data_IF_883482681657
#
_entry.id   IF_883482681657
#
_cell.length_a   1.000
_cell.length_b   1.000
_cell.length_c   1.000
_cell.angle_alpha   90.00
_cell.angle_beta   90.00
_cell.angle_gamma   90.00
#
_symmetry.space_group_name_H-M   'P 1'
#
loop_
_entity.id
_entity.type
_entity.pdbx_description
1 polymer ?
#
# COMPACT_ATOMS: atom_id res chain seq x y z
N UNK A 1 17.75 -20.21 13.20
CA UNK A 1 16.69 -20.60 12.31
C UNK A 1 16.38 -18.52 11.55
N UNK A 2 17.47 -18.68 10.84
CA UNK A 2 16.87 -17.51 9.62
C UNK A 2 17.11 -17.57 8.35
N UNK A 3 18.09 -18.83 7.93
CA UNK A 3 18.79 -19.17 6.53
C UNK A 3 18.08 -18.91 5.18
N UNK A 4 16.99 -19.20 5.33
CA UNK A 4 16.12 -18.68 3.76
C UNK A 4 15.85 -17.56 3.47
N UNK A 5 15.46 -16.31 4.67
CA UNK A 5 15.29 -14.97 3.83
C UNK A 5 16.70 -14.11 3.63
N UNK A 6 17.67 -14.81 3.95
CA UNK A 6 18.94 -14.17 3.64
C UNK A 6 19.66 -14.73 2.56
N UNK A 7 19.14 -16.14 2.11
CA UNK A 7 19.34 -16.69 0.79
C UNK A 7 18.94 -15.75 0.04
N UNK A 8 17.48 -15.99 0.21
CA UNK A 8 16.36 -15.17 -1.33
C UNK A 8 17.00 -13.98 -1.83
N UNK A 9 17.40 -13.13 -0.25
CA UNK A 9 18.07 -11.85 -0.68
C UNK A 9 19.43 -11.49 -1.54
N UNK A 10 20.03 -12.58 -1.14
CA UNK A 10 21.65 -12.42 -1.90
C UNK A 10 21.37 -13.01 -3.40
N UNK A 11 20.02 -14.08 -3.34
CA UNK A 11 19.84 -14.48 -4.73
C UNK A 11 18.89 -13.30 -5.73
N UNK A 12 18.59 -11.91 -5.11
CA UNK A 12 18.53 -10.83 -5.94
C UNK A 12 19.37 -10.24 -6.45
N UNK A 13 19.27 -9.19 -7.61
CA UNK A 13 20.00 -8.12 -8.33
C UNK A 13 19.74 -7.22 -7.58
N UNK A 14 21.12 -6.24 -7.57
CA UNK A 14 20.84 -5.33 -7.04
C UNK A 14 19.56 -3.80 -7.11
N UNK A 15 19.22 -3.89 -8.69
CA UNK A 15 18.06 -3.43 -8.86
C UNK A 15 16.84 -4.10 -8.44
N UNK A 16 16.33 -5.19 -8.60
CA UNK A 16 15.39 -5.96 -7.78
C UNK A 16 15.38 -5.16 -6.23
N UNK A 17 16.58 -5.42 -5.46
CA UNK A 17 16.69 -5.58 -4.10
C UNK A 17 16.21 -3.30 -3.88
N UNK A 18 16.63 -3.17 -4.92
CA UNK A 18 16.14 -1.37 -4.73
C UNK A 18 14.37 -0.96 -5.10
N UNK A 19 14.02 -1.72 -6.34
CA UNK A 19 12.77 -1.71 -6.92
C UNK A 19 12.07 -3.09 -6.90
N UNK A 20 11.47 -3.44 -5.12
CA UNK A 20 10.85 -4.85 -5.70
C UNK A 20 9.77 -4.47 -6.45
N UNK A 21 9.13 -3.41 -6.97
CA UNK A 21 7.86 -3.43 -8.05
C UNK A 21 8.66 -3.90 -9.70
N UNK A 22 9.47 -4.50 -10.01
CA UNK A 22 9.80 -5.07 -11.41
C UNK A 22 10.23 -6.00 -10.85
N UNK A 23 9.85 -6.99 -9.55
CA UNK A 23 10.20 -8.45 -9.52
C UNK A 23 8.45 -9.17 -10.42
N UNK A 24 8.56 -9.28 -11.14
CA UNK A 24 7.83 -10.23 -12.03
C UNK A 24 7.53 -11.62 -11.68
N UNK A 25 6.56 -12.71 -12.36
CA UNK A 25 6.64 -14.08 -11.95
C UNK A 25 8.13 -14.73 -12.30
N UNK A 26 8.60 -14.51 -13.46
CA UNK A 26 10.01 -14.98 -14.19
C UNK A 26 10.69 -14.54 -13.28
N UNK A 27 11.52 -13.67 -12.45
CA UNK A 27 12.14 -12.84 -11.33
C UNK A 27 11.75 -13.74 -10.01
N UNK A 28 10.76 -14.30 -10.01
CA UNK A 28 10.46 -14.37 -8.51
C UNK A 28 10.83 -16.21 -8.62
N UNK A 29 10.63 -16.56 -9.67
CA UNK A 29 11.04 -18.23 -10.41
C UNK A 29 12.31 -18.72 -10.09
N UNK A 30 13.29 -17.56 -10.81
CA UNK A 30 14.85 -17.29 -10.79
C UNK A 30 15.20 -16.97 -9.69
N UNK A 31 14.73 -16.15 -8.23
CA UNK A 31 15.40 -15.99 -6.75
C UNK A 31 14.91 -17.34 -6.46
N UNK A 32 13.67 -18.02 -6.61
CA UNK A 32 13.25 -19.05 -5.51
C UNK A 32 14.61 -20.93 -6.33
N UNK A 33 14.43 -20.57 -7.31
CA UNK A 33 15.64 -22.12 -7.60
C UNK A 33 16.96 -21.11 -7.41
N UNK A 34 17.33 -20.11 -7.60
CA UNK A 34 18.70 -19.30 -7.06
C UNK A 34 19.30 -20.05 -5.67
N UNK A 35 17.94 -19.40 -4.27
CA UNK A 35 17.95 -19.44 -2.64
C UNK A 35 17.59 -20.65 -2.48
N UNK A 36 17.15 -21.90 -3.36
CA UNK A 36 16.56 -23.32 -2.68
C UNK A 36 15.38 -22.70 -2.26
N UNK A 37 14.48 -21.83 -2.31
CA UNK A 37 13.47 -21.43 -1.62
C UNK A 37 12.15 -21.91 -2.14
N UNK A 38 10.78 -21.90 -1.74
CA UNK A 38 9.90 -21.53 -2.79
C UNK A 38 9.27 -20.05 -3.32
N UNK A 39 8.63 -20.14 -4.54
CA UNK A 39 8.32 -19.11 -5.14
C UNK A 39 7.08 -18.58 -4.09
N UNK A 40 6.59 -19.04 -3.18
CA UNK A 40 5.74 -18.80 -1.91
C UNK A 40 5.94 -17.86 -1.08
N UNK A 41 7.79 -18.31 -0.48
CA UNK A 41 8.37 -17.19 0.23
C UNK A 41 9.19 -15.93 -0.12
N UNK A 42 9.05 -16.23 -1.50
CA UNK A 42 9.97 -15.07 -2.00
C UNK A 42 8.80 -14.14 -2.20
N UNK A 43 7.56 -14.36 -2.81
CA UNK A 43 5.81 -13.68 -2.51
C UNK A 43 5.77 -12.75 -1.48
N UNK A 44 5.95 -13.71 -0.49
CA UNK A 44 5.79 -13.03 1.11
C UNK A 44 7.20 -12.44 1.32
N UNK A 45 8.05 -12.38 1.27
CA UNK A 45 9.16 -11.32 1.08
C UNK A 45 8.93 -9.60 0.85
N UNK A 46 8.75 -10.34 -0.71
CA UNK A 46 8.26 -8.98 -1.54
C UNK A 46 7.32 -8.63 -1.18
N UNK A 47 6.09 -8.34 -1.07
CA UNK A 47 4.81 -8.60 -0.21
C UNK A 47 5.56 -7.38 1.20
N UNK A 48 5.89 -8.04 2.36
CA UNK A 48 6.45 -7.37 3.28
C UNK A 48 7.41 -5.98 3.23
N UNK A 49 8.47 -6.23 2.29
CA UNK A 49 9.50 -4.91 1.75
C UNK A 49 8.17 -3.65 1.21
N UNK A 50 7.30 -4.27 0.20
CA UNK A 50 6.63 -3.42 -0.40
C UNK A 50 5.69 -2.77 0.06
N UNK A 51 5.06 -3.24 1.26
CA UNK A 51 4.35 -2.36 2.51
C UNK A 51 5.43 -1.62 3.10
N UNK A 52 6.14 -1.97 4.04
CA UNK A 52 7.29 -1.45 4.38
C UNK A 52 7.86 0.02 3.56
N UNK A 53 8.11 -0.42 2.72
CA UNK A 53 8.61 0.74 1.84
C UNK A 53 7.62 1.85 1.41
N UNK A 54 6.34 1.41 1.09
CA UNK A 54 5.38 2.22 1.49
C UNK A 54 5.06 3.08 2.79
N UNK A 55 5.23 2.89 3.90
CA UNK A 55 5.11 2.83 4.77
C UNK A 55 5.72 4.43 5.32
N UNK A 56 7.37 3.73 5.18
CA UNK A 56 8.53 4.44 4.89
C UNK A 56 8.26 6.34 4.08
N UNK A 57 8.02 5.82 2.87
CA UNK A 57 7.48 6.91 2.17
C UNK A 57 6.57 7.28 2.53
N UNK A 58 5.46 7.01 3.47
CA UNK A 58 4.55 8.10 4.01
C UNK A 58 5.04 8.75 5.22
N UNK A 59 6.00 8.29 6.19
CA UNK A 59 6.49 8.72 7.35
C UNK A 59 7.70 9.58 6.51
N UNK A 60 8.90 9.46 6.09
CA UNK A 60 9.74 10.28 5.56
C UNK A 60 9.57 11.18 4.39
N UNK A 61 8.01 11.13 4.07
CA UNK A 61 7.32 12.63 3.57
C UNK A 61 6.34 13.53 4.39
N UNK A 62 6.39 13.16 5.73
CA UNK A 62 6.22 13.95 6.85
C UNK A 62 6.66 15.51 6.57
N UNK A 63 7.99 15.67 6.39
CA UNK A 63 8.73 17.21 6.75
C UNK A 63 8.52 17.69 5.77
N UNK A 64 8.11 18.04 5.01
CA UNK A 64 7.78 19.47 3.89
C UNK A 64 6.70 19.25 3.33
N UNK A 65 5.69 19.25 3.88
CA UNK A 65 4.64 20.34 3.47
C UNK A 65 3.83 21.15 4.78
N UNK A 66 4.57 22.25 4.49
CA UNK A 66 3.38 23.61 5.27
C UNK A 66 2.12 23.55 4.28
N UNK A 67 1.11 23.28 4.45
CA UNK A 67 -0.31 23.95 3.33
C UNK A 67 -1.63 23.08 3.68
N UNK A 68 -2.08 23.61 4.63
CA UNK A 68 -3.67 23.40 4.65
C UNK A 68 -4.57 22.59 3.63
N UNK A 69 -5.07 21.74 4.46
CA UNK A 69 -5.73 20.63 3.84
C UNK A 69 -6.58 19.71 4.99
N UNK A 70 -7.30 20.20 5.81
CA UNK A 70 -7.82 19.40 7.08
C UNK A 70 -8.32 18.15 6.79
N UNK A 71 -8.23 16.83 7.46
CA UNK A 71 -9.03 15.85 7.39
C UNK A 71 -10.12 15.83 8.64
N UNK A 72 -11.01 16.09 7.76
CA UNK A 72 -12.34 16.47 9.06
C UNK A 72 -13.08 15.29 8.77
N UNK A 73 -13.39 13.67 9.43
CA UNK A 73 -14.15 12.47 8.94
C UNK A 73 -15.83 13.30 9.70
N UNK A 74 -15.99 14.40 10.32
CA UNK A 74 -17.32 15.02 10.83
C UNK A 74 -17.10 16.49 10.77
N UNK A 75 -17.96 17.10 9.76
CA UNK A 75 -17.59 18.65 9.55
C UNK A 75 -18.54 19.10 8.59
N UNK A 76 -19.76 18.90 8.55
CA UNK A 76 -20.79 19.89 8.35
C UNK A 76 -20.95 20.61 7.29
N UNK A 77 -21.41 20.73 6.81
CA UNK A 77 -22.78 21.61 5.80
C UNK A 77 -23.09 21.35 4.43
N UNK A 78 -24.48 20.85 4.14
CA UNK A 78 -24.68 20.82 3.29
C UNK A 78 -26.29 20.12 2.98
N UNK A 79 -27.47 19.80 4.08
CA UNK A 79 -29.07 19.42 4.12
C UNK A 79 -29.40 20.49 4.24
N UNK A 80 -29.78 21.54 3.03
CA UNK A 80 -31.42 22.07 2.84
C UNK A 80 -32.04 21.84 3.77
N UNK A 81 -32.27 22.32 4.84
CA UNK A 81 -33.69 21.97 5.86
C UNK A 81 -35.29 23.17 5.05
N UNK A 82 -34.68 23.81 3.66
CA UNK A 82 -35.95 24.19 3.26
C UNK A 82 -37.55 23.16 2.81
N UNK A 83 -35.94 21.77 2.12
CA UNK A 83 -37.23 21.03 1.25
C UNK A 83 -38.08 20.19 2.62
N UNK A 84 -37.68 20.11 3.94
CA UNK A 84 -38.29 19.45 5.03
C UNK A 84 -40.06 20.24 5.45
N UNK A 85 -39.96 21.28 5.13
CA UNK A 85 -41.25 21.80 5.59
C UNK A 85 -42.51 22.61 4.71
N UNK A 86 -42.40 21.91 3.64
CA UNK A 86 -43.68 22.20 2.33
C UNK A 86 -44.23 20.92 1.53
N UNK A 87 -44.98 20.86 2.51
CA UNK A 87 -46.33 19.76 1.15
C UNK A 87 -46.55 18.78 1.39
N UNK A 88 -47.36 18.79 2.40
CA UNK A 88 -48.68 17.46 2.46
C UNK A 88 -49.58 18.68 1.97
N UNK A 89 -51.24 18.23 1.21
CA UNK A 89 -51.76 17.30 0.73
C UNK A 89 -52.16 18.02 -0.61
N UNK A 90 -53.11 17.41 -1.90
CA UNK A 90 -54.11 16.91 -1.35
C UNK A 90 -54.66 15.70 -1.85
N UNK A 91 -55.14 14.74 -1.08
CA UNK A 91 -56.25 13.04 -1.43
C UNK A 91 -56.87 13.27 -2.85
N UNK A 92 -56.31 12.54 -3.88
CA UNK A 92 -57.62 11.68 -4.51
C UNK A 92 -57.31 10.41 -4.48
#
# INVERSE_FOLDING_TARGET
MVKGTEAIIRSMTPEERRKPEIINGSRRQRIANGSGTQIADVNKLVKQFTEMQKMMKRMGGGGKKGGKGGFNPFGGGGMDLSAALGSRPPSR
#
